data_IF_443689154990
#
_entry.id   IF_443689154990
#
_cell.length_a   1.000
_cell.length_b   1.000
_cell.length_c   1.000
_cell.angle_alpha   90.00
_cell.angle_beta   90.00
_cell.angle_gamma   90.00
#
_symmetry.space_group_name_H-M   'P 1'
#
loop_
_entity.id
_entity.type
_entity.pdbx_description
1 polymer ?
#
# COMPACT_ATOMS: atom_id res chain seq x y z
N UNK A 1 -12.93 7.97 22.43
CA UNK A 1 -11.80 9.05 21.14
C UNK A 1 -12.31 9.59 20.62
N UNK A 2 -11.84 10.82 20.05
CA UNK A 2 -12.48 11.67 18.90
C UNK A 2 -12.94 11.41 17.83
N UNK A 3 -14.28 12.12 18.09
CA UNK A 3 -15.28 12.27 17.04
C UNK A 3 -15.06 13.37 16.51
N UNK A 4 -14.55 12.97 15.10
CA UNK A 4 -13.87 13.92 14.15
C UNK A 4 -15.62 14.48 13.09
N UNK A 5 -16.19 14.69 13.46
CA UNK A 5 -17.54 15.03 12.68
C UNK A 5 -17.17 16.77 11.90
N UNK A 6 -18.07 16.03 10.46
CA UNK A 6 -18.22 17.13 9.61
C UNK A 6 -17.62 17.39 8.43
N UNK A 7 -16.49 16.42 7.94
CA UNK A 7 -15.91 16.72 6.90
C UNK A 7 -15.47 15.06 6.25
N UNK A 8 -16.59 14.28 6.09
CA UNK A 8 -16.26 13.20 4.96
C UNK A 8 -14.86 12.20 5.79
N UNK A 9 -13.69 12.67 6.83
CA UNK A 9 -12.42 12.19 7.10
C UNK A 9 -12.70 11.68 8.26
N UNK A 10 -13.75 10.65 8.39
CA UNK A 10 -13.11 9.67 10.00
C UNK A 10 -12.26 9.11 9.74
N UNK A 11 -11.83 9.08 10.88
CA UNK A 11 -10.54 8.12 11.56
C UNK A 11 -10.48 6.97 11.07
N UNK A 12 -11.77 5.81 10.86
CA UNK A 12 -11.56 4.89 10.70
C UNK A 12 -12.14 4.79 9.15
N UNK A 13 -12.40 5.64 8.17
CA UNK A 13 -11.53 5.38 6.78
C UNK A 13 -10.44 5.44 6.78
N UNK A 14 -10.16 6.16 7.21
CA UNK A 14 -8.58 6.50 6.87
C UNK A 14 -7.78 5.41 7.22
N UNK A 15 -7.49 4.84 8.85
CA UNK A 15 -7.36 3.30 9.31
C UNK A 15 -7.31 2.20 8.61
N UNK A 16 -8.81 2.60 7.96
CA UNK A 16 -9.20 1.24 6.95
C UNK A 16 -8.24 1.50 5.43
N UNK A 17 -8.53 2.78 4.95
CA UNK A 17 -7.89 2.90 4.07
C UNK A 17 -5.94 2.45 3.84
N UNK A 18 -5.32 2.76 5.14
CA UNK A 18 -4.23 2.79 5.64
C UNK A 18 -3.76 0.96 5.23
N UNK A 19 -4.73 0.29 6.02
CA UNK A 19 -4.96 -1.08 6.06
C UNK A 19 -5.20 -1.80 5.03
N UNK A 20 -5.60 -1.37 3.76
CA UNK A 20 -5.86 -2.00 2.41
C UNK A 20 -4.88 -1.37 1.52
N UNK A 21 -4.11 -0.61 1.55
CA UNK A 21 -2.86 -0.13 0.81
C UNK A 21 -1.98 -1.00 1.35
N UNK A 22 -1.91 -1.45 2.54
CA UNK A 22 -0.75 -2.57 2.97
C UNK A 22 -1.00 -3.83 2.33
N UNK A 23 -1.82 -3.98 2.79
CA UNK A 23 -2.29 -5.51 1.87
C UNK A 23 -2.40 -5.54 0.27
N UNK A 24 -2.62 -4.66 -0.52
CA UNK A 24 -2.29 -4.03 -1.71
C UNK A 24 -0.66 -4.21 -1.73
N UNK A 25 0.14 -3.42 -1.08
CA UNK A 25 1.61 -3.22 -1.31
C UNK A 25 2.05 -4.62 -1.15
N UNK A 26 1.74 -5.02 0.20
CA UNK A 26 2.33 -6.73 0.57
C UNK A 26 2.29 -7.38 -0.83
N UNK A 27 1.28 -7.77 -1.22
CA UNK A 27 0.76 -8.82 -2.39
C UNK A 27 1.21 -8.29 -3.54
N UNK A 28 2.27 -7.44 -4.05
CA UNK A 28 2.70 -6.81 -5.46
C UNK A 28 1.42 -6.24 -5.93
N UNK A 29 0.12 -5.93 -5.84
CA UNK A 29 -0.72 -5.41 -6.61
C UNK A 29 -0.23 -3.96 -7.32
N UNK A 30 -0.54 -3.75 -8.36
CA UNK A 30 -0.46 -2.16 -8.34
C UNK A 30 -1.16 -1.19 -8.33
N UNK A 31 -0.33 0.26 -7.47
CA UNK A 31 -1.18 1.24 -7.26
C UNK A 31 -2.70 1.69 -7.97
N UNK A 32 -2.47 1.76 -9.19
CA UNK A 32 -3.67 2.08 -10.03
C UNK A 32 -5.14 1.26 -9.74
N UNK A 33 -5.32 0.94 -7.90
CA UNK A 33 -6.56 0.69 -7.85
C UNK A 33 -6.88 1.08 -6.17
N UNK A 34 -6.87 2.34 -6.08
CA UNK A 34 -6.68 2.99 -5.54
C UNK A 34 -8.38 3.42 -5.39
N UNK A 35 -9.58 2.59 -4.40
CA UNK A 35 -10.94 3.04 -4.38
C UNK A 35 -11.20 4.35 -3.78
N UNK A 36 -10.07 4.81 -2.80
CA UNK A 36 -10.76 6.23 -2.22
C UNK A 36 -11.01 7.22 -3.48
N UNK A 37 -12.16 8.33 -3.24
CA UNK A 37 -11.97 9.34 -4.01
C UNK A 37 -11.65 10.71 -3.20
N UNK A 38 -11.27 10.43 -1.56
CA UNK A 38 -11.17 11.32 -1.41
C UNK A 38 -9.68 11.50 -0.91
N UNK A 39 -8.85 12.77 -1.75
CA UNK A 39 -7.30 12.96 -1.50
C UNK A 39 -6.53 12.14 -0.21
N UNK A 40 -7.56 12.58 0.97
CA UNK A 40 -6.64 12.16 2.16
C UNK A 40 -7.12 10.60 2.87
N UNK A 41 -8.11 10.28 2.32
CA UNK A 41 -7.72 8.82 2.07
C UNK A 41 -7.03 7.96 0.88
N UNK A 42 -7.21 8.80 0.00
CA UNK A 42 -6.33 8.32 -1.39
C UNK A 42 -4.53 8.34 -0.46
N UNK A 43 -4.18 9.44 -0.26
CA UNK A 43 -2.75 9.34 0.72
C UNK A 43 -3.19 8.49 2.11
N UNK A 44 -3.96 8.39 2.58
CA UNK A 44 -3.68 7.17 3.43
C UNK A 44 -3.50 5.77 2.96
N UNK A 45 -4.20 4.99 2.07
CA UNK A 45 -3.68 4.07 1.43
C UNK A 45 -2.43 4.12 0.15
N UNK A 46 -1.94 5.07 0.38
CA UNK A 46 -0.17 5.28 -0.21
C UNK A 46 0.26 5.14 -0.18
N UNK A 47 0.12 5.42 1.52
CA UNK A 47 1.15 5.82 2.55
C UNK A 47 1.20 3.72 3.17
N UNK A 48 0.23 3.69 3.03
CA UNK A 48 0.03 2.06 3.79
C UNK A 48 0.56 0.95 2.32
N UNK A 49 0.14 0.96 1.47
CA UNK A 49 0.99 0.66 -0.17
C UNK A 49 2.65 0.76 0.06
N UNK A 50 2.98 1.81 0.14
CA UNK A 50 4.48 1.85 0.25
C UNK A 50 5.26 0.80 0.77
N UNK A 51 4.41 0.78 2.39
CA UNK A 51 4.48 -0.06 3.74
C UNK A 51 4.62 -1.22 3.36
N UNK A 52 3.78 -1.62 2.50
CA UNK A 52 3.09 -2.66 2.22
C UNK A 52 4.40 -3.41 1.11
N UNK A 53 4.76 -2.83 0.48
CA UNK A 53 5.94 -3.08 -0.74
C UNK A 53 6.89 -3.26 -0.26
N UNK A 54 7.54 -2.36 0.89
CA UNK A 54 8.96 -2.26 2.16
C UNK A 54 8.66 -3.64 2.72
N UNK A 55 7.73 -3.97 3.10
CA UNK A 55 7.26 -5.34 4.04
C UNK A 55 7.14 -6.45 3.06
N UNK A 56 6.84 -6.43 1.83
CA UNK A 56 6.47 -7.58 1.02
C UNK A 56 8.18 -8.22 1.15
N UNK A 57 8.07 -9.79 0.74
CA UNK A 57 10.21 -10.09 1.07
C UNK A 57 10.16 -9.51 -0.59
N UNK A 58 11.51 -8.97 -0.43
CA UNK A 58 11.76 -8.40 -1.67
C UNK A 58 12.27 -9.41 -2.67
N UNK A 59 11.12 -9.23 -3.75
CA UNK A 59 10.92 -10.31 -4.72
C UNK A 59 12.73 -10.89 -5.54
N UNK A 60 12.74 -12.31 -4.85
CA UNK A 60 14.01 -13.07 -4.51
C UNK A 60 14.50 -12.31 -6.17
N UNK A 61 15.69 -11.62 -6.45
CA UNK A 61 16.19 -11.53 -7.55
C UNK A 61 16.94 -12.75 -7.88
N UNK A 62 16.23 -12.97 -9.22
CA UNK A 62 17.41 -14.13 -9.51
C UNK A 62 18.05 -14.23 -9.99
N UNK A 63 19.07 -15.04 -8.75
CA UNK A 63 20.68 -14.91 -9.16
C UNK A 63 21.06 -15.30 -10.91
N UNK A 64 21.49 -14.33 -11.29
CA UNK A 64 21.56 -14.09 -13.38
C UNK A 64 22.61 -16.31 -12.72
N UNK A 65 22.25 -17.14 -13.87
CA UNK A 65 22.85 -17.90 -13.97
C UNK A 65 24.22 -18.05 -14.02
N UNK A 66 25.01 -17.91 -13.32
CA UNK A 66 26.60 -18.01 -13.88
C UNK A 66 26.88 -19.16 -14.60
N UNK A 67 26.62 -19.58 -15.64
CA UNK A 67 26.75 -20.68 -16.58
C UNK A 67 26.61 -20.28 -18.42
N UNK A 68 27.65 -19.12 -18.49
CA UNK A 68 27.86 -18.84 -19.96
C UNK A 68 29.29 -18.03 -20.23
N UNK A 69 29.85 -18.67 -19.12
CA UNK A 69 31.96 -18.26 -19.76
C UNK A 69 32.17 -19.50 -19.67
N UNK A 70 32.14 -20.19 -20.70
CA UNK A 70 33.21 -21.42 -21.46
C UNK A 70 33.22 -20.82 -22.64
#
# INVERSE_FOLDING_TARGET
MGRSDSAGWQIETLEKAYDQGLMAGSLGMTSKKCPYVSEVASAAWEAGFEDGQLAAPAKRRTPKPKFLDI
#
